data_IF_886773764148
#
_entry.id   IF_886773764148
#
_cell.length_a   1.000
_cell.length_b   1.000
_cell.length_c   1.000
_cell.angle_alpha   90.00
_cell.angle_beta   90.00
_cell.angle_gamma   90.00
#
_symmetry.space_group_name_H-M   'P 1'
#
loop_
_entity.id
_entity.type
_entity.pdbx_description
1 polymer ?
#
# COMPACT_ATOMS: atom_id res chain seq x y z
N UNK A 1 -14.96 -29.44 35.02
CA UNK A 1 -15.01 -30.57 33.66
C UNK A 1 -15.25 -29.58 32.18
N UNK A 2 -14.65 -28.69 31.90
CA UNK A 2 -14.89 -27.93 30.35
C UNK A 2 -14.31 -28.66 29.18
N UNK A 3 -15.16 -29.27 28.14
CA UNK A 3 -14.84 -29.82 27.01
C UNK A 3 -14.14 -28.88 26.21
N UNK A 4 -12.84 -29.39 25.45
CA UNK A 4 -12.04 -28.84 24.52
C UNK A 4 -13.15 -28.56 23.33
N UNK A 5 -13.02 -26.99 23.41
CA UNK A 5 -13.47 -26.42 22.03
C UNK A 5 -12.56 -26.83 20.68
N UNK A 6 -12.87 -28.01 20.20
CA UNK A 6 -12.63 -28.04 18.66
C UNK A 6 -12.78 -27.17 17.61
N UNK A 7 -12.40 -26.11 17.10
CA UNK A 7 -12.95 -25.51 16.29
C UNK A 7 -13.42 -26.36 14.97
N UNK A 8 -14.30 -26.08 13.98
CA UNK A 8 -14.49 -26.60 12.65
C UNK A 8 -13.02 -26.85 11.76
N UNK A 9 -12.96 -27.80 11.19
CA UNK A 9 -11.89 -28.00 10.48
C UNK A 9 -11.77 -27.50 9.09
N UNK A 10 -12.95 -27.09 9.02
CA UNK A 10 -13.26 -25.57 7.80
C UNK A 10 -12.57 -24.49 7.98
N UNK A 11 -12.40 -23.97 9.39
CA UNK A 11 -11.57 -23.04 9.97
C UNK A 11 -9.99 -22.79 9.36
N UNK A 12 -9.42 -23.86 9.83
CA UNK A 12 -8.37 -23.99 10.42
C UNK A 12 -7.50 -24.19 8.69
N UNK A 13 -8.04 -23.92 7.81
CA UNK A 13 -7.58 -23.81 6.15
C UNK A 13 -7.55 -22.27 5.92
N UNK A 14 -8.13 -21.42 7.02
CA UNK A 14 -8.04 -19.56 6.58
C UNK A 14 -7.11 -19.03 8.01
N UNK A 15 -6.86 -19.62 8.59
CA UNK A 15 -6.00 -19.53 9.72
C UNK A 15 -4.65 -19.28 9.39
N UNK A 16 -4.42 -18.01 9.11
CA UNK A 16 -3.45 -17.18 9.02
C UNK A 16 -2.08 -17.50 9.03
N UNK A 17 -1.74 -18.37 9.18
CA UNK A 17 0.10 -19.02 9.38
C UNK A 17 -0.02 -19.35 7.78
N UNK A 18 0.57 -19.46 6.93
CA UNK A 18 0.68 -20.80 6.05
C UNK A 18 -0.14 -20.92 4.86
N UNK A 19 -1.17 -20.11 5.09
CA UNK A 19 -2.62 -20.03 3.89
C UNK A 19 -2.00 -19.98 2.47
N UNK A 20 -1.27 -20.87 1.76
CA UNK A 20 -1.23 -20.95 0.22
C UNK A 20 -2.25 -19.68 -0.58
N UNK A 21 -3.39 -19.99 -0.26
CA UNK A 21 -4.57 -18.83 -0.91
C UNK A 21 -3.83 -17.16 -0.70
N UNK A 22 -3.57 -17.17 1.02
CA UNK A 22 -3.48 -15.48 1.22
C UNK A 22 -1.93 -15.27 0.43
N UNK A 23 -1.39 -16.25 0.47
CA UNK A 23 0.44 -16.01 -0.09
C UNK A 23 0.27 -15.62 -1.52
N UNK A 24 -0.88 -16.50 -2.26
CA UNK A 24 -0.58 -16.36 -3.76
C UNK A 24 -1.06 -14.90 -4.29
N UNK A 25 -1.96 -14.33 -3.33
CA UNK A 25 -3.03 -12.94 -3.45
C UNK A 25 -1.90 -11.64 -2.97
N UNK A 26 -1.16 -12.38 -2.19
CA UNK A 26 -0.06 -11.17 -1.15
C UNK A 26 1.17 -11.23 -2.41
N UNK A 27 1.15 -12.11 -3.13
CA UNK A 27 2.47 -12.21 -4.63
C UNK A 27 1.96 -11.48 -5.53
N UNK A 28 0.93 -11.82 -5.72
CA UNK A 28 0.30 -11.33 -6.89
C UNK A 28 0.08 -9.39 -6.63
N UNK A 29 -0.23 -9.35 -5.35
CA UNK A 29 -0.58 -7.49 -5.04
C UNK A 29 1.24 -7.08 -5.16
N UNK A 30 2.19 -7.57 -4.71
CA UNK A 30 3.41 -7.51 -4.40
C UNK A 30 3.86 -7.89 -6.19
N UNK A 31 3.41 -8.23 -6.91
CA UNK A 31 4.00 -8.20 -8.03
C UNK A 31 3.45 -6.83 -8.66
N UNK A 32 2.19 -6.68 -9.13
CA UNK A 32 1.72 -5.29 -9.81
C UNK A 32 1.59 -4.16 -9.04
N UNK A 33 2.08 -4.04 -7.97
CA UNK A 33 2.92 -2.92 -6.91
C UNK A 33 3.85 -2.61 -7.51
N UNK A 34 5.10 -3.93 -7.40
CA UNK A 34 6.19 -3.59 -8.06
C UNK A 34 6.24 -3.07 -9.48
N UNK A 35 5.23 -3.63 -9.97
CA UNK A 35 5.42 -2.71 -11.52
C UNK A 35 5.01 -1.84 -11.50
N UNK A 36 4.00 -1.36 -10.68
CA UNK A 36 3.61 -0.15 -10.80
C UNK A 36 4.78 0.72 -10.32
N UNK A 37 5.07 0.43 -9.02
CA UNK A 37 6.56 1.52 -8.89
C UNK A 37 7.61 1.35 -9.97
N UNK A 38 8.00 0.39 -11.02
CA UNK A 38 9.02 0.35 -11.93
C UNK A 38 8.23 1.53 -12.62
N UNK A 39 7.07 1.16 -13.13
CA UNK A 39 6.37 2.36 -13.71
C UNK A 39 6.37 4.04 -13.23
N UNK A 40 6.15 4.15 -12.18
CA UNK A 40 6.22 5.67 -11.59
C UNK A 40 7.58 6.31 -11.73
N UNK A 41 8.80 4.82 -11.19
CA UNK A 41 9.96 5.64 -10.90
C UNK A 41 10.87 6.25 -12.87
N UNK A 42 10.19 5.26 -13.45
CA UNK A 42 10.43 5.61 -15.12
C UNK A 42 10.02 7.42 -15.58
N UNK A 43 8.87 7.13 -15.29
CA UNK A 43 8.11 8.54 -15.47
C UNK A 43 8.29 9.46 -14.37
N UNK A 44 8.81 9.53 -13.42
CA UNK A 44 9.70 10.42 -12.59
C UNK A 44 11.28 10.73 -13.17
N UNK A 45 12.32 9.49 -13.43
CA UNK A 45 12.86 9.84 -13.89
C UNK A 45 12.98 10.98 -15.65
N UNK A 46 12.04 10.41 -16.03
CA UNK A 46 11.89 11.09 -17.48
C UNK A 46 11.23 12.75 -17.47
N UNK A 47 10.19 13.19 -16.16
CA UNK A 47 9.39 14.55 -16.20
C UNK A 47 10.06 15.13 -14.99
N UNK A 48 10.94 14.67 -13.74
CA UNK A 48 11.20 15.08 -12.99
C UNK A 48 10.49 15.96 -11.71
N UNK A 49 9.39 16.25 -12.54
CA UNK A 49 8.38 16.96 -11.50
C UNK A 49 8.43 16.64 -10.03
N UNK A 50 7.93 17.08 -9.38
CA UNK A 50 7.47 17.53 -7.86
C UNK A 50 6.50 16.34 -7.75
N UNK A 51 5.43 16.59 -8.65
CA UNK A 51 3.97 15.70 -8.57
C UNK A 51 4.80 14.05 -8.88
N UNK A 52 5.45 14.03 -9.99
CA UNK A 52 5.89 12.44 -10.20
C UNK A 52 6.60 11.93 -9.00
N UNK A 53 7.41 12.73 -7.93
CA UNK A 53 7.92 12.12 -6.60
C UNK A 53 7.23 11.58 -6.15
N UNK A 54 6.18 12.69 -5.85
CA UNK A 54 4.94 12.27 -4.67
C UNK A 54 4.34 11.15 -5.25
N UNK A 55 3.87 10.98 -6.01
CA UNK A 55 3.17 9.65 -6.61
C UNK A 55 4.32 8.11 -6.64
N UNK A 56 5.34 8.10 -6.94
CA UNK A 56 6.66 7.64 -6.95
C UNK A 56 6.41 6.88 -5.42
N UNK A 57 6.62 8.21 -4.42
CA UNK A 57 6.63 7.89 -2.94
C UNK A 57 5.50 7.11 -2.76
N UNK A 58 4.31 7.69 -3.06
CA UNK A 58 3.42 6.78 -2.68
C UNK A 58 3.11 5.50 -3.04
N UNK A 59 3.57 5.55 -4.19
CA UNK A 59 3.53 3.92 -4.72
C UNK A 59 4.78 2.97 -3.98
N UNK A 60 5.68 3.38 -3.55
CA UNK A 60 7.01 3.15 -2.94
C UNK A 60 6.56 2.40 -1.36
N UNK A 61 5.81 3.43 -0.82
CA UNK A 61 4.98 3.48 0.50
C UNK A 61 3.86 1.83 0.32
N UNK A 62 3.19 1.98 -1.02
CA UNK A 62 2.23 0.80 -1.52
C UNK A 62 2.90 -0.35 -1.58
N UNK A 63 4.35 -0.08 -2.35
CA UNK A 63 5.00 -1.41 -1.80
C UNK A 63 5.45 -1.98 -0.56
N UNK A 64 6.11 -1.11 -0.38
CA UNK A 64 6.76 -1.17 1.18
C UNK A 64 5.64 -2.09 2.20
N UNK A 65 4.25 -1.53 2.10
CA UNK A 65 3.16 -2.21 3.02
C UNK A 65 2.72 -3.56 2.11
N UNK A 66 2.73 -4.45 0.96
CA UNK A 66 2.75 -5.75 0.19
C UNK A 66 3.66 -6.48 1.05
N UNK A 67 5.18 -5.91 1.27
CA UNK A 67 6.68 -6.26 1.26
C UNK A 67 6.18 -6.96 3.02
N UNK A 68 5.43 -5.60 4.17
CA UNK A 68 4.99 -6.22 5.20
C UNK A 68 4.22 -6.79 5.36
N UNK A 69 3.26 -7.19 4.68
CA UNK A 69 1.85 -8.18 4.47
C UNK A 69 2.90 -9.76 4.21
N UNK A 70 3.58 -9.63 3.13
CA UNK A 70 4.09 -11.02 3.05
C UNK A 70 5.26 -11.43 3.73
N UNK A 71 5.81 -10.70 4.56
CA UNK A 71 6.50 -10.81 5.98
C UNK A 71 5.78 -11.36 7.08
N UNK A 72 4.74 -10.86 6.90
CA UNK A 72 3.41 -11.79 8.23
C UNK A 72 3.09 -13.36 7.91
N UNK A 73 2.45 -13.44 6.75
CA UNK A 73 2.63 -14.29 5.96
C UNK A 73 3.44 -15.24 6.31
N UNK A 74 4.79 -15.22 5.88
CA UNK A 74 6.19 -15.69 6.16
C UNK A 74 6.49 -15.98 7.37
N UNK A 75 6.07 -15.09 8.70
CA UNK A 75 6.41 -15.67 10.04
C UNK A 75 7.67 -14.64 10.30
N UNK A 76 7.65 -14.03 9.30
CA UNK A 76 9.34 -12.84 9.42
C UNK A 76 8.67 -12.10 10.13
N UNK A 77 7.75 -11.33 10.40
CA UNK A 77 6.77 -9.92 10.81
C UNK A 77 6.17 -10.44 11.64
N UNK A 78 5.97 -10.02 13.41
CA UNK A 78 5.21 -9.85 14.12
C UNK A 78 3.59 -9.14 13.97
N UNK A 79 2.89 -9.99 14.20
CA UNK A 79 1.59 -9.47 13.69
C UNK A 79 1.42 -7.77 14.84
N UNK A 80 1.74 -7.06 16.07
CA UNK A 80 1.61 -6.18 16.18
C UNK A 80 2.51 -5.28 15.24
N UNK A 81 4.13 -5.51 14.66
CA UNK A 81 4.54 -5.04 14.18
C UNK A 81 4.02 -4.39 12.55
N UNK A 82 3.57 -5.45 12.15
CA UNK A 82 2.86 -5.36 10.94
C UNK A 82 1.32 -4.61 11.07
N UNK A 83 0.79 -4.98 11.84
CA UNK A 83 -1.16 -3.50 12.04
C UNK A 83 -0.34 -2.36 11.78
N UNK A 84 0.84 -2.17 12.78
CA UNK A 84 1.18 -0.28 13.01
C UNK A 84 2.19 -0.25 11.51
N UNK A 85 2.96 -0.93 11.17
CA UNK A 85 3.29 -0.40 9.32
C UNK A 85 2.62 -0.47 8.68
N UNK A 86 1.64 -1.03 8.49
CA UNK A 86 0.74 -1.26 7.93
C UNK A 86 -0.47 0.17 7.52
N UNK A 87 -0.59 0.42 8.91
CA UNK A 87 -1.94 1.52 9.10
C UNK A 87 -0.79 2.55 8.96
N UNK A 88 0.50 3.09 9.57
CA UNK A 88 1.00 4.08 9.13
C UNK A 88 1.35 4.30 7.61
N UNK A 89 1.81 3.00 6.90
CA UNK A 89 1.78 2.94 5.36
C UNK A 89 0.66 3.63 4.64
N UNK A 90 -0.38 3.11 5.16
CA UNK A 90 -1.87 3.19 4.70
C UNK A 90 -2.05 5.14 4.77
N UNK A 91 -1.71 5.52 5.60
CA UNK A 91 -2.21 6.71 6.24
C UNK A 91 -1.15 7.75 5.85
N UNK A 92 0.30 7.78 5.45
CA UNK A 92 1.44 8.06 4.53
C UNK A 92 1.22 7.96 3.12
N UNK A 93 0.60 6.80 2.65
CA UNK A 93 0.02 6.90 0.82
C UNK A 93 -1.28 7.66 1.06
N UNK A 94 -2.30 7.71 1.71
CA UNK A 94 -3.11 9.17 1.60
C UNK A 94 -2.75 10.31 1.95
N UNK A 95 -1.77 10.53 2.64
CA UNK A 95 -1.53 11.61 2.68
C UNK A 95 -0.74 12.41 1.62
N UNK A 96 0.33 11.42 1.23
CA UNK A 96 1.07 11.94 -0.07
C UNK A 96 0.30 11.54 -1.38
N UNK A 97 -0.77 11.12 -1.63
CA UNK A 97 -1.67 11.19 -2.45
C UNK A 97 -2.42 12.94 -2.41
N UNK A 98 -3.20 13.10 -1.53
CA UNK A 98 -3.59 14.06 -1.10
C UNK A 98 -2.82 15.29 -1.38
N UNK A 99 -1.54 15.37 -0.73
CA UNK A 99 -0.49 16.43 -0.92
C UNK A 99 -0.36 16.79 -2.49
N UNK A 100 -0.51 15.83 -3.28
CA UNK A 100 -0.16 15.96 -4.59
C UNK A 100 -1.07 16.52 -5.62
N UNK A 101 -2.65 15.78 -5.27
CA UNK A 101 -3.47 16.74 -5.62
C UNK A 101 -3.80 18.09 -5.42
N UNK A 102 -3.45 18.22 -3.67
CA UNK A 102 -3.70 19.36 -3.35
C UNK A 102 -2.78 20.79 -4.03
N UNK A 103 -1.57 19.95 -4.20
CA UNK A 103 0.11 21.07 -4.26
C UNK A 103 -0.09 21.19 -6.10
N UNK A 104 -0.65 20.03 -6.76
CA UNK A 104 -0.63 20.39 -8.28
C UNK A 104 -1.79 20.44 -8.57
N UNK A 105 -2.76 20.30 -8.44
CA UNK A 105 -4.00 20.44 -9.22
C UNK A 105 -4.60 21.63 -9.93
N UNK A 106 -4.94 20.95 -11.34
CA UNK A 106 -4.90 21.55 -12.41
C UNK A 106 -6.26 22.99 -11.79
N UNK A 107 -6.05 24.16 -11.91
CA UNK A 107 -6.63 25.09 -10.96
C UNK A 107 -6.89 25.95 -9.91
N UNK A 108 -5.55 26.87 -10.18
CA UNK A 108 -5.08 28.31 -9.64
C UNK A 108 -5.94 29.19 -10.19
N UNK A 109 -7.47 29.06 -9.20
CA UNK A 109 -8.34 30.10 -9.19
C UNK A 109 -7.86 31.78 -8.97
N UNK A 110 -7.93 32.16 -10.66
CA UNK A 110 -6.96 33.70 -10.64
C UNK A 110 -6.62 34.44 -11.39
N UNK A 111 -7.45 33.94 -12.63
CA UNK A 111 -7.18 35.08 -14.00
C UNK A 111 -7.71 35.18 -14.64
N UNK A 112 -9.39 34.86 -14.56
CA UNK A 112 -10.36 35.57 -15.13
C UNK A 112 -11.43 35.97 -14.49
N UNK A 113 -11.76 36.51 -13.32
CA UNK A 113 -12.15 37.21 -12.83
C UNK A 113 -11.87 38.69 -12.21
N UNK A 114 -10.36 38.99 -12.73
CA UNK A 114 -10.21 40.82 -12.12
C UNK A 114 -10.33 41.30 -13.99
N UNK A 115 -11.23 40.75 -15.01
CA UNK A 115 -11.55 41.73 -16.33
C UNK A 115 -13.07 41.83 -16.32
N UNK A 116 -13.35 42.23 -15.87
CA UNK A 116 -14.74 43.34 -16.83
C UNK A 116 -15.49 44.41 -15.97
#
# INVERSE_FOLDING_TARGET
MQAPFSPPVALTGWAVEGSLPILAVVVVAGVGTGVLFAVSLVAYRRRRTAQYRLIALAVGALLARSVVGGGTVLGVVPMPVHHLLEHSLDFLIAALVLYAVYAHAPGAVGDDAATE
#
